data_IF_520525871831
#
_entry.id   IF_520525871831
#
_cell.length_a   1.000
_cell.length_b   1.000
_cell.length_c   1.000
_cell.angle_alpha   90.00
_cell.angle_beta   90.00
_cell.angle_gamma   90.00
#
_symmetry.space_group_name_H-M   'P 1'
#
loop_
_entity.id
_entity.type
_entity.pdbx_description
1 polymer ?
#
# COMPACT_ATOMS: atom_id res chain seq x y z
N UNK A 1 -20.44 -36.11 -7.78
CA UNK A 1 -19.27 -35.74 -7.18
C UNK A 1 -18.51 -35.12 -6.54
N UNK A 2 -19.59 -33.92 -5.69
CA UNK A 2 -18.75 -32.57 -5.69
C UNK A 2 -18.13 -32.94 -4.48
N UNK A 3 -16.85 -32.19 -4.55
CA UNK A 3 -15.66 -32.64 -2.84
C UNK A 3 -16.14 -31.39 -2.66
N UNK A 4 -16.73 -31.22 -1.22
CA UNK A 4 -17.21 -30.15 0.06
C UNK A 4 -15.28 -30.05 0.30
N UNK A 5 -14.45 -29.18 0.04
CA UNK A 5 -13.38 -29.14 1.01
C UNK A 5 -14.08 -28.15 2.20
N UNK A 6 -14.01 -29.35 3.11
CA UNK A 6 -14.33 -29.09 4.65
C UNK A 6 -13.01 -27.87 4.95
N UNK A 7 -13.16 -27.11 4.93
CA UNK A 7 -11.82 -25.53 5.95
C UNK A 7 -12.27 -26.28 7.59
N UNK A 8 -11.36 -27.18 7.88
CA UNK A 8 -11.62 -27.60 9.24
C UNK A 8 -11.05 -26.22 10.02
N UNK A 9 -11.72 -25.96 11.44
CA UNK A 9 -11.54 -24.82 11.71
C UNK A 9 -10.52 -24.42 13.14
N UNK A 10 -9.23 -25.00 12.31
CA UNK A 10 -8.11 -24.06 12.76
C UNK A 10 -8.61 -22.79 13.20
N UNK A 11 -8.40 -23.23 15.31
CA UNK A 11 -8.58 -22.14 15.91
C UNK A 11 -7.07 -21.12 15.92
N UNK A 12 -6.37 -21.23 15.17
CA UNK A 12 -5.07 -19.89 14.90
C UNK A 12 -5.10 -18.91 14.04
N UNK A 13 -5.86 -18.26 14.06
CA UNK A 13 -6.13 -17.07 13.20
C UNK A 13 -4.90 -16.31 12.74
N UNK A 14 -4.18 -17.24 12.03
CA UNK A 14 -3.10 -16.87 10.86
C UNK A 14 -2.88 -15.53 10.14
N UNK A 15 -2.30 -15.12 11.46
CA UNK A 15 -2.36 -13.13 10.55
C UNK A 15 -1.60 -13.40 9.29
N UNK A 16 -2.29 -13.00 8.67
CA UNK A 16 -2.12 -13.18 7.06
C UNK A 16 -0.65 -12.47 6.71
N UNK A 17 -0.29 -11.69 7.78
CA UNK A 17 0.96 -10.86 7.73
C UNK A 17 2.32 -11.92 7.88
N UNK A 18 1.72 -12.81 8.76
CA UNK A 18 2.98 -13.79 9.28
C UNK A 18 2.65 -15.02 9.10
N UNK A 19 3.41 -15.53 8.31
CA UNK A 19 3.32 -17.27 7.96
C UNK A 19 4.04 -18.18 9.35
N UNK A 20 4.84 -18.88 9.63
CA UNK A 20 5.24 -19.92 10.35
C UNK A 20 6.84 -19.63 10.01
N UNK A 21 7.11 -19.70 9.04
CA UNK A 21 8.30 -18.82 8.41
C UNK A 21 9.05 -17.88 9.20
N UNK A 22 8.03 -16.86 8.91
CA UNK A 22 8.73 -15.51 9.92
C UNK A 22 9.34 -16.06 11.28
N UNK A 23 8.39 -16.56 11.89
CA UNK A 23 8.23 -17.20 13.63
C UNK A 23 9.28 -18.07 13.68
N UNK A 24 9.84 -18.87 12.52
CA UNK A 24 10.93 -19.66 12.54
C UNK A 24 12.52 -18.82 12.29
N UNK A 25 12.58 -17.80 11.01
CA UNK A 25 13.37 -17.15 11.07
C UNK A 25 13.49 -16.24 12.40
N UNK A 26 12.87 -15.43 13.07
CA UNK A 26 12.82 -14.77 14.91
C UNK A 26 13.69 -15.29 15.29
N UNK A 27 13.49 -16.91 15.54
CA UNK A 27 14.14 -17.41 16.34
C UNK A 27 15.68 -17.57 16.07
N UNK A 28 15.52 -18.30 14.61
CA UNK A 28 17.09 -18.05 13.97
C UNK A 28 17.94 -17.19 14.01
N UNK A 29 17.31 -15.88 13.73
CA UNK A 29 18.38 -14.90 13.76
C UNK A 29 18.78 -14.38 15.23
N UNK A 30 18.13 -15.14 16.25
CA UNK A 30 18.95 -14.87 18.04
C UNK A 30 19.97 -15.70 17.83
N UNK A 31 19.88 -17.25 17.42
CA UNK A 31 20.50 -18.08 17.44
C UNK A 31 21.94 -17.81 16.57
N UNK A 32 21.71 -17.57 15.33
CA UNK A 32 22.42 -17.72 14.39
C UNK A 32 22.92 -16.45 14.00
N UNK A 33 24.02 -16.51 13.99
CA UNK A 33 24.96 -14.55 13.90
C UNK A 33 25.46 -14.47 12.93
N UNK A 34 25.75 -15.67 11.83
CA UNK A 34 26.29 -15.58 10.69
C UNK A 34 25.06 -15.57 9.91
N UNK A 35 23.73 -15.61 10.05
CA UNK A 35 22.42 -15.66 9.72
C UNK A 35 22.04 -14.48 9.29
N UNK A 36 22.07 -13.52 10.15
CA UNK A 36 21.79 -12.19 10.93
C UNK A 36 22.79 -11.11 10.38
N UNK A 37 23.74 -11.43 10.32
CA UNK A 37 24.50 -10.53 9.47
C UNK A 37 24.84 -10.32 8.28
N UNK A 38 24.27 -11.77 7.62
CA UNK A 38 24.25 -12.01 6.52
C UNK A 38 22.76 -11.51 5.63
N UNK A 39 21.91 -11.26 6.34
CA UNK A 39 20.81 -10.82 6.18
C UNK A 39 20.91 -9.31 6.20
N UNK A 40 21.36 -9.01 7.31
CA UNK A 40 21.44 -7.23 7.27
C UNK A 40 22.66 -6.50 6.41
N UNK A 41 23.62 -7.58 5.96
CA UNK A 41 24.29 -6.92 4.98
C UNK A 41 23.59 -7.11 3.26
N UNK A 42 22.58 -8.14 3.46
CA UNK A 42 21.58 -8.45 2.40
C UNK A 42 20.77 -6.73 2.44
N UNK A 43 20.10 -6.21 3.16
CA UNK A 43 19.57 -5.28 3.41
C UNK A 43 20.32 -4.18 3.34
N UNK A 44 21.40 -3.99 3.66
CA UNK A 44 22.36 -2.31 3.37
C UNK A 44 22.90 -2.59 2.09
N UNK A 45 23.40 -3.75 1.58
CA UNK A 45 24.18 -3.56 0.13
C UNK A 45 23.38 -3.57 -0.86
N UNK A 46 21.99 -3.36 -0.92
CA UNK A 46 20.71 -3.21 -1.70
C UNK A 46 20.80 -4.18 -2.93
N UNK A 47 21.46 -5.45 -2.57
CA UNK A 47 21.17 -6.31 -3.14
C UNK A 47 19.51 -6.86 -3.85
N UNK A 48 18.97 -6.62 -2.81
CA UNK A 48 17.65 -6.88 -3.09
C UNK A 48 16.78 -5.74 -4.15
N UNK A 49 17.47 -4.91 -4.60
CA UNK A 49 16.42 -4.20 -5.26
C UNK A 49 16.47 -4.93 -6.59
N UNK A 50 17.28 -5.17 -7.31
CA UNK A 50 17.55 -6.12 -8.54
C UNK A 50 16.23 -7.45 -8.57
N UNK A 51 15.78 -8.18 -7.04
CA UNK A 51 14.86 -8.88 -7.52
C UNK A 51 13.42 -7.84 -6.89
N UNK A 52 13.53 -6.81 -7.28
CA UNK A 52 11.63 -6.09 -7.08
C UNK A 52 11.78 -5.69 -8.66
N UNK A 53 12.73 -6.08 -9.83
CA UNK A 53 12.33 -6.18 -11.07
C UNK A 53 11.20 -7.30 -11.75
N UNK A 54 11.28 -8.02 -10.86
CA UNK A 54 9.82 -9.25 -10.81
C UNK A 54 8.34 -8.85 -10.26
N UNK A 55 9.21 -7.50 -9.43
CA UNK A 55 7.49 -7.18 -8.64
C UNK A 55 6.54 -6.54 -9.32
N UNK A 56 5.55 -6.90 -10.06
CA UNK A 56 4.59 -6.13 -11.03
C UNK A 56 4.82 -4.82 -11.88
N UNK A 57 4.84 -4.80 -13.01
CA UNK A 57 4.74 -3.88 -13.90
C UNK A 57 3.42 -3.72 -14.38
N UNK A 58 2.76 -4.61 -13.43
CA UNK A 58 1.08 -4.51 -13.69
C UNK A 58 0.16 -3.62 -13.34
N UNK A 59 0.92 -1.84 -13.65
CA UNK A 59 0.52 -1.04 -13.29
C UNK A 59 1.18 0.40 -14.38
N UNK A 60 0.45 0.34 -15.96
CA UNK A 60 0.70 1.32 -16.39
C UNK A 60 0.07 2.44 -15.96
N UNK A 61 0.56 3.48 -15.16
CA UNK A 61 -0.20 4.77 -14.90
C UNK A 61 0.84 5.49 -16.47
N UNK A 62 -0.04 6.24 -17.36
CA UNK A 62 0.40 6.84 -17.88
C UNK A 62 -0.07 8.38 -17.32
N UNK A 63 1.32 8.99 -16.94
CA UNK A 63 1.24 10.51 -16.30
C UNK A 63 0.53 11.27 -17.12
N UNK A 64 -0.47 11.68 -17.10
CA UNK A 64 -1.25 12.83 -17.94
C UNK A 64 -0.32 14.58 -16.73
N UNK A 65 -0.13 15.27 -17.64
CA UNK A 65 0.17 16.72 -16.83
C UNK A 65 -0.88 17.42 -16.37
N UNK A 66 -1.86 16.50 -15.87
CA UNK A 66 -3.19 17.10 -15.42
C UNK A 66 -3.14 17.85 -14.13
N UNK A 67 -4.25 19.31 -13.93
CA UNK A 67 -3.97 20.09 -12.92
C UNK A 67 -4.51 20.22 -11.48
N UNK A 68 -4.91 18.64 -11.13
CA UNK A 68 -5.24 18.13 -9.86
C UNK A 68 -4.78 16.80 -9.43
N UNK A 69 -4.46 16.98 -8.06
CA UNK A 69 -4.10 15.76 -7.17
C UNK A 69 -5.12 14.47 -7.38
N UNK A 70 -6.21 14.75 -8.18
CA UNK A 70 -6.75 13.71 -7.92
C UNK A 70 -6.65 12.28 -9.27
N UNK A 71 -6.23 13.24 -10.18
CA UNK A 71 -6.01 12.92 -11.40
C UNK A 71 -4.43 12.59 -11.48
N UNK A 72 -4.02 13.28 -10.76
CA UNK A 72 -2.10 12.60 -10.83
C UNK A 72 -1.81 11.72 -9.91
N UNK A 73 -2.79 11.33 -8.85
CA UNK A 73 -2.82 9.96 -8.24
C UNK A 73 -3.55 8.94 -8.90
N UNK A 74 -4.30 8.99 -10.51
CA UNK A 74 -5.56 8.13 -11.04
C UNK A 74 -6.62 7.93 -9.97
N UNK A 75 -7.12 8.80 -8.64
CA UNK A 75 -8.14 8.88 -8.33
C UNK A 75 -9.15 10.22 -9.28
N UNK A 76 -10.54 8.71 -9.32
CA UNK A 76 -11.81 9.77 -9.52
C UNK A 76 -12.01 10.94 -8.89
N UNK A 77 -12.49 12.44 -8.86
CA UNK A 77 -12.66 12.93 -7.47
C UNK A 77 -14.23 12.70 -7.19
N UNK A 78 -14.63 13.32 -6.15
CA UNK A 78 -16.06 12.84 -5.20
C UNK A 78 -17.02 13.58 -6.77
N UNK A 79 -18.34 13.02 -6.64
CA UNK A 79 -19.00 13.41 -7.34
C UNK A 79 -20.49 14.09 -6.23
N UNK A 80 -21.03 15.23 -6.34
CA UNK A 80 -21.80 15.64 -6.04
C UNK A 80 -23.06 14.52 -5.43
N UNK A 81 -23.26 13.64 -6.61
CA UNK A 81 -24.56 12.25 -6.78
C UNK A 81 -23.86 11.43 -6.01
N UNK A 82 -22.75 11.39 -5.46
CA UNK A 82 -21.96 10.14 -4.17
C UNK A 82 -22.33 10.30 -2.85
N UNK A 83 -22.70 11.77 -2.61
CA UNK A 83 -23.55 12.13 -1.34
C UNK A 83 -24.55 11.22 -0.93
N UNK A 84 -24.35 10.58 0.44
CA UNK A 84 -25.07 9.38 1.14
C UNK A 84 -26.85 10.33 1.05
N UNK A 85 -27.37 9.82 0.37
CA UNK A 85 -28.52 10.26 -0.08
C UNK A 85 -29.49 10.72 1.88
N UNK A 86 -29.10 11.27 2.44
CA UNK A 86 -29.45 11.79 3.75
C UNK A 86 -30.81 12.51 3.09
N UNK A 87 -31.85 11.79 3.38
CA UNK A 87 -33.47 12.33 2.79
C UNK A 87 -33.70 13.60 3.19
N UNK A 88 -33.31 14.83 1.87
CA UNK A 88 -33.98 15.84 2.58
C UNK A 88 -34.65 16.24 0.89
N UNK A 89 -35.80 16.22 1.03
CA UNK A 89 -36.80 16.45 -0.39
C UNK A 89 -36.72 17.76 -0.65
N UNK A 90 -35.66 18.64 -1.69
CA UNK A 90 -35.53 19.56 -2.31
C UNK A 90 -35.09 19.60 -3.56
N UNK A 91 -36.15 19.27 -4.25
CA UNK A 91 -35.44 18.80 -5.64
C UNK A 91 -35.63 20.91 -6.15
N UNK A 92 -34.34 21.27 -6.80
CA UNK A 92 -34.45 21.83 -8.08
C UNK A 92 -33.90 21.82 -9.49
N UNK A 93 -33.88 20.89 -10.39
CA UNK A 93 -33.54 21.44 -11.74
C UNK A 93 -32.56 22.19 -12.17
N UNK A 94 -31.37 22.42 -12.80
CA UNK A 94 -30.44 23.15 -13.46
C UNK A 94 -29.81 22.29 -13.96
N UNK A 95 -29.89 22.08 -15.43
CA UNK A 95 -28.93 21.97 -16.59
C UNK A 95 -27.77 22.83 -17.15
N UNK A 96 -27.10 22.59 -17.34
CA UNK A 96 -26.13 23.11 -17.72
C UNK A 96 -25.12 22.12 -19.03
N UNK A 97 -24.87 22.71 -20.02
CA UNK A 97 -24.11 21.65 -21.36
C UNK A 97 -22.87 22.18 -21.43
N UNK A 98 -21.91 20.54 -22.04
CA UNK A 98 -20.92 20.50 -22.56
C UNK A 98 -19.95 21.61 -23.08
N UNK A 99 -18.98 21.66 -23.37
CA UNK A 99 -18.18 22.00 -24.31
C UNK A 99 -16.78 21.11 -24.11
N UNK A 100 -16.62 20.95 -25.84
CA UNK A 100 -14.90 20.31 -25.60
C UNK A 100 -13.84 21.37 -26.11
N UNK A 101 -12.56 20.63 -25.26
CA UNK A 101 -11.37 21.01 -26.26
C UNK A 101 -10.45 19.90 -26.16
N UNK A 102 -9.56 19.38 -27.97
CA UNK A 102 -8.39 19.01 -27.78
C UNK A 102 -7.29 19.83 -27.80
N UNK A 103 -5.74 19.29 -27.65
CA UNK A 103 -5.65 18.42 -27.64
C UNK A 103 -3.66 18.85 -28.13
N UNK A 104 -2.59 18.49 -27.40
CA UNK A 104 -1.62 19.06 -27.75
C UNK A 104 -0.47 17.85 -26.94
N UNK A 105 0.85 18.35 -28.09
CA UNK A 105 1.84 16.66 -27.88
C UNK A 105 2.84 16.73 -27.75
N UNK A 106 3.40 15.26 -26.73
CA UNK A 106 4.46 15.55 -26.01
C UNK A 106 5.94 15.24 -26.96
N UNK A 107 6.91 16.23 -26.41
CA UNK A 107 8.20 16.50 -26.96
C UNK A 107 9.49 15.44 -25.86
N UNK A 108 9.80 14.25 -26.12
CA UNK A 108 10.91 13.16 -25.35
C UNK A 108 11.88 14.32 -24.57
N UNK A 109 12.10 14.07 -23.13
CA UNK A 109 13.18 14.55 -22.71
C UNK A 109 14.26 13.84 -23.01
N UNK A 110 15.47 14.08 -22.67
CA UNK A 110 16.76 13.77 -22.70
C UNK A 110 16.85 14.07 -21.15
N UNK A 111 17.78 12.84 -21.04
CA UNK A 111 18.30 12.09 -19.22
C UNK A 111 19.80 12.24 -19.27
N UNK A 112 19.66 13.47 -18.47
CA UNK A 112 21.27 13.87 -17.56
C UNK A 112 21.47 12.75 -16.62
N UNK A 113 22.64 12.22 -16.21
CA UNK A 113 22.66 11.69 -14.95
C UNK A 113 22.93 12.19 -13.70
N UNK A 114 22.20 12.05 -12.70
CA UNK A 114 22.40 13.00 -11.70
C UNK A 114 22.33 11.97 -9.89
N UNK A 115 23.48 11.97 -9.55
CA UNK A 115 24.06 11.64 -8.33
C UNK A 115 22.79 11.29 -7.64
N UNK A 116 22.37 10.38 -6.57
CA UNK A 116 20.94 10.34 -5.63
C UNK A 116 21.97 11.33 -4.48
N UNK A 117 21.00 12.55 -3.89
CA UNK A 117 21.76 12.86 -2.99
C UNK A 117 20.89 12.08 -1.63
N UNK A 118 21.59 11.85 -0.63
CA UNK A 118 20.97 10.50 0.21
C UNK A 118 19.80 11.42 0.75
N UNK A 119 19.37 13.13 1.08
CA UNK A 119 18.61 13.93 1.32
C UNK A 119 17.27 14.06 0.84
N UNK A 120 17.14 13.58 -0.92
CA UNK A 120 15.90 13.11 -1.16
C UNK A 120 15.18 11.76 -0.97
N UNK A 121 16.04 11.00 -0.03
CA UNK A 121 15.66 9.56 -0.26
C UNK A 121 14.78 9.65 1.69
N UNK A 122 15.29 10.46 2.39
CA UNK A 122 15.12 11.31 3.74
C UNK A 122 14.00 11.74 3.48
N UNK A 123 13.72 12.40 2.64
CA UNK A 123 12.40 13.24 2.43
C UNK A 123 11.05 12.16 2.26
N UNK A 124 11.59 11.16 1.30
CA UNK A 124 10.68 10.28 0.41
C UNK A 124 10.00 9.51 1.82
N UNK A 125 10.60 9.55 2.78
CA UNK A 125 9.92 8.85 4.13
C UNK A 125 9.70 9.50 5.34
N UNK A 126 10.32 10.58 5.16
CA UNK A 126 9.87 11.72 6.69
C UNK A 126 8.43 12.27 6.18
N UNK A 127 8.27 12.29 4.65
CA UNK A 127 6.90 12.63 4.15
C UNK A 127 6.04 11.79 4.55
N UNK A 128 6.49 10.54 4.20
CA UNK A 128 5.80 9.36 4.31
C UNK A 128 5.26 9.00 5.83
N UNK A 129 4.27 9.19 6.49
CA UNK A 129 3.70 9.72 7.72
C UNK A 129 3.32 8.27 7.98
N UNK A 130 3.24 7.38 7.21
CA UNK A 130 2.89 5.80 7.62
C UNK A 130 3.44 4.76 8.27
N UNK A 131 4.68 5.16 9.23
CA UNK A 131 5.42 3.79 9.89
C UNK A 131 5.75 5.41 10.67
N UNK A 132 6.04 4.91 12.15
CA UNK A 132 6.91 5.62 12.95
C UNK A 132 8.44 5.30 12.90
N UNK A 133 9.39 5.32 12.54
CA UNK A 133 10.95 4.96 12.54
C UNK A 133 11.18 3.66 13.57
N UNK A 134 10.67 3.43 14.55
CA UNK A 134 10.79 1.89 15.10
C UNK A 134 9.59 1.20 14.15
N UNK A 135 8.79 1.80 13.82
CA UNK A 135 8.05 0.48 13.15
C UNK A 135 8.80 0.29 11.72
N UNK A 136 9.44 1.11 11.05
CA UNK A 136 9.76 0.66 10.02
C UNK A 136 11.20 -0.55 9.99
N UNK A 137 11.86 -1.11 10.59
CA UNK A 137 12.54 -1.78 11.38
C UNK A 137 11.62 -3.64 11.34
N UNK A 138 11.03 -3.34 11.86
CA UNK A 138 10.37 -4.95 11.44
C UNK A 138 9.63 -5.03 10.26
N UNK A 139 8.97 -4.04 9.17
CA UNK A 139 8.42 -3.72 8.33
C UNK A 139 9.09 -3.84 7.16
N UNK A 140 10.76 -3.33 6.74
CA UNK A 140 11.61 -3.64 5.76
C UNK A 140 12.30 -5.12 6.27
N UNK A 141 12.33 -5.61 7.97
CA UNK A 141 12.33 -7.03 7.77
C UNK A 141 11.38 -8.03 7.54
N UNK A 142 10.35 -7.98 7.27
CA UNK A 142 8.97 -8.76 6.70
C UNK A 142 9.08 -8.46 5.42
N UNK A 143 9.36 -7.50 4.95
CA UNK A 143 9.14 -7.02 2.95
C UNK A 143 10.12 -7.77 2.23
N UNK A 144 11.79 -7.70 3.08
CA UNK A 144 12.92 -8.29 2.34
C UNK A 144 13.52 -9.82 2.93
N UNK A 145 12.85 -10.00 3.96
CA UNK A 145 12.88 -11.74 3.85
C UNK A 145 12.73 -13.17 2.80
N UNK A 146 11.81 -11.95 2.26
CA UNK A 146 11.54 -13.77 1.50
C UNK A 146 12.75 -13.78 0.29
N UNK A 147 12.71 -12.28 -0.05
CA UNK A 147 14.07 -12.25 -0.94
C UNK A 147 15.60 -12.48 -0.92
N UNK A 148 16.02 -12.58 0.34
CA UNK A 148 16.89 -12.99 0.86
C UNK A 148 16.89 -14.38 1.01
N UNK A 149 15.83 -15.03 1.52
CA UNK A 149 15.69 -16.55 1.49
C UNK A 149 15.76 -17.30 -0.25
N UNK A 150 15.27 -16.75 -0.67
CA UNK A 150 15.41 -16.94 -2.31
C UNK A 150 16.99 -17.05 -2.89
N UNK A 151 17.32 -15.95 -2.38
CA UNK A 151 18.58 -15.52 -3.05
C UNK A 151 19.78 -16.58 -2.43
N UNK A 152 19.64 -16.82 -0.87
CA UNK A 152 20.18 -17.72 -0.35
C UNK A 152 20.14 -19.15 -0.68
N UNK A 153 19.22 -19.31 -0.90
CA UNK A 153 18.95 -21.15 -1.28
C UNK A 153 18.94 -21.33 -2.99
N UNK A 154 18.99 -20.22 -3.69
CA UNK A 154 20.13 -20.16 -5.15
C UNK A 154 21.38 -20.41 -5.26
N UNK A 155 21.71 -19.45 -4.41
CA UNK A 155 23.22 -19.49 -4.57
C UNK A 155 24.38 -20.23 -3.53
N UNK A 156 23.36 -21.25 -2.46
CA UNK A 156 24.77 -21.78 -1.85
C UNK A 156 25.18 -20.89 -1.15
N UNK A 157 24.74 -20.10 -0.59
CA UNK A 157 24.89 -18.64 0.52
C UNK A 157 25.56 -17.37 0.19
N UNK A 158 25.75 -16.64 0.99
CA UNK A 158 25.74 -15.19 0.53
C UNK A 158 27.36 -14.47 -0.33
N UNK A 159 27.20 -14.63 -1.67
CA UNK A 159 27.64 -14.14 -2.97
C UNK A 159 27.11 -12.65 -3.51
N UNK A 160 27.18 -11.75 -2.00
CA UNK A 160 26.48 -10.41 -2.82
C UNK A 160 27.90 -10.35 -3.82
N UNK A 161 27.50 -10.06 -5.06
CA UNK A 161 28.63 -9.24 -5.48
C UNK A 161 27.97 -7.38 -5.38
N UNK A 162 28.66 -6.73 -4.53
CA UNK A 162 28.65 -5.73 -4.63
C UNK A 162 29.09 -4.68 -5.43
N UNK A 163 27.62 -4.73 -6.30
CA UNK A 163 27.77 -3.88 -7.36
C UNK A 163 27.75 -2.63 -7.38
N UNK A 164 28.71 -1.63 -7.58
CA UNK A 164 28.87 -0.35 -7.21
C UNK A 164 27.50 0.50 -8.10
N UNK A 165 26.64 0.17 -8.17
CA UNK A 165 24.76 0.06 -9.06
C UNK A 165 24.70 1.76 -8.39
N UNK A 166 25.71 3.01 -9.06
CA UNK A 166 25.07 4.44 -8.68
C UNK A 166 23.40 3.91 -9.15
N UNK A 167 22.27 4.07 -8.63
CA UNK A 167 21.20 4.27 -9.33
C UNK A 167 20.66 6.28 -9.45
N UNK A 168 20.39 5.72 -11.17
CA UNK A 168 19.50 7.06 -11.60
C UNK A 168 18.75 7.49 -11.05
N UNK A 169 18.46 8.13 -9.82
CA UNK A 169 16.77 8.41 -9.70
C UNK A 169 16.54 9.90 -10.26
N UNK A 170 14.92 10.20 -11.09
CA UNK A 170 14.63 11.87 -11.48
C UNK A 170 14.48 12.66 -10.24
N UNK A 171 14.74 13.67 -10.22
CA UNK A 171 14.22 14.53 -9.23
C UNK A 171 12.90 14.69 -8.50
N UNK A 172 11.68 14.45 -9.56
CA UNK A 172 10.42 14.44 -9.21
C UNK A 172 10.02 13.29 -8.75
N UNK A 173 9.52 12.97 -7.15
CA UNK A 173 9.17 11.82 -6.76
C UNK A 173 7.81 11.32 -7.42
N UNK A 174 6.88 12.15 -8.25
CA UNK A 174 5.82 11.91 -8.70
C UNK A 174 6.20 11.35 -10.07
N UNK A 175 6.66 11.00 -11.17
CA UNK A 175 7.05 10.64 -12.05
C UNK A 175 8.00 9.21 -12.09
N UNK A 176 7.75 8.18 -10.93
CA UNK A 176 8.81 7.51 -10.80
C UNK A 176 8.09 6.00 -11.20
N UNK A 177 8.18 5.25 -12.03
CA UNK A 177 7.73 4.00 -11.71
C UNK A 177 7.59 3.41 -10.77
N UNK A 178 6.50 2.43 -10.34
CA UNK A 178 6.21 1.85 -8.81
C UNK A 178 7.20 0.70 -8.79
N UNK A 179 8.03 0.46 -9.58
CA UNK A 179 9.51 -0.32 -8.69
C UNK A 179 10.03 0.80 -8.41
N UNK A 180 10.44 1.89 -9.17
CA UNK A 180 11.56 2.99 -8.34
C UNK A 180 11.15 3.09 -7.31
N UNK A 181 9.50 3.67 -6.94
CA UNK A 181 9.18 4.36 -5.67
C UNK A 181 9.09 3.25 -4.45
N UNK A 182 8.87 2.11 -4.77
CA UNK A 182 8.37 1.03 -3.75
C UNK A 182 10.12 0.66 -3.16
N UNK A 183 11.32 0.77 -4.54
CA UNK A 183 12.57 0.84 -4.22
C UNK A 183 12.89 1.70 -3.04
N UNK A 184 13.00 3.31 -3.65
CA UNK A 184 12.65 4.27 -2.78
C UNK A 184 12.81 4.47 -1.19
N UNK A 185 11.30 4.21 -1.25
CA UNK A 185 10.92 3.46 -0.07
C UNK A 185 11.74 2.90 0.92
N UNK A 186 11.73 1.36 0.35
CA UNK A 186 12.82 0.53 0.97
C UNK A 186 14.19 0.63 1.34
N UNK A 187 14.59 1.10 0.23
CA UNK A 187 16.22 2.17 0.39
C UNK A 187 16.00 2.89 1.55
N UNK A 188 15.09 4.05 1.29
CA UNK A 188 15.01 5.23 2.60
C UNK A 188 14.49 4.68 3.93
N UNK A 189 14.03 3.13 3.98
CA UNK A 189 14.20 2.96 5.18
C UNK A 189 15.06 2.04 5.68
N UNK A 190 15.89 1.41 4.87
CA UNK A 190 16.72 0.68 5.09
C UNK A 190 17.87 2.02 5.44
N UNK A 191 17.67 2.88 4.92
CA UNK A 191 19.00 4.07 5.30
C UNK A 191 18.87 4.88 6.54
N UNK A 192 17.50 5.06 7.47
CA UNK A 192 17.26 5.89 8.41
C UNK A 192 18.40 4.50 9.74
N UNK A 193 18.40 3.71 9.53
CA UNK A 193 19.03 2.68 10.35
C UNK A 193 20.65 2.32 9.77
N UNK A 194 21.70 2.38 10.98
CA UNK A 194 22.72 1.55 10.76
C UNK A 194 23.26 0.06 10.74
N UNK A 195 23.58 -0.28 10.01
CA UNK A 195 23.88 -1.57 10.36
C UNK A 195 24.14 -2.61 11.98
N UNK A 196 24.92 -2.04 12.65
CA UNK A 196 24.64 -2.13 13.72
C UNK A 196 23.59 -1.80 14.37
N UNK A 197 22.41 -0.95 14.26
CA UNK A 197 21.35 -0.90 14.88
C UNK A 197 20.31 -1.66 14.48
N UNK A 198 20.26 -2.39 13.43
CA UNK A 198 19.51 -3.62 12.80
C UNK A 198 20.26 -5.00 13.43
N UNK A 199 21.58 -4.87 13.33
CA UNK A 199 21.80 -6.22 14.27
C UNK A 199 22.07 -6.10 15.52
N UNK A 200 21.59 -5.06 16.49
CA UNK A 200 21.19 -5.40 17.52
C UNK A 200 19.93 -5.45 18.02
N UNK A 201 19.21 -4.63 17.05
CA UNK A 201 17.52 -5.03 17.26
C UNK A 201 17.14 -6.44 17.01
N UNK A 202 17.84 -7.27 15.85
CA UNK A 202 17.52 -8.34 15.94
C UNK A 202 18.31 -9.51 16.84
N UNK A 203 19.33 -9.31 17.48
CA UNK A 203 20.30 -9.96 18.25
C UNK A 203 19.75 -10.01 19.73
N UNK A 204 18.62 -8.51 20.17
CA UNK A 204 17.86 -8.98 21.09
C UNK A 204 17.26 -10.24 21.79
N UNK A 205 17.49 -10.91 22.79
CA UNK A 205 16.50 -11.53 22.91
C UNK A 205 14.94 -11.25 23.64
N UNK A 206 14.58 -10.04 24.05
CA UNK A 206 13.86 -9.55 24.48
C UNK A 206 13.05 -8.89 23.52
N UNK A 207 13.23 -8.31 22.43
CA UNK A 207 12.67 -8.31 21.21
C UNK A 207 12.28 -9.16 20.40
N UNK A 208 10.87 -8.56 20.23
CA UNK A 208 10.13 -9.63 19.28
C UNK A 208 9.50 -9.31 18.27
N UNK A 209 10.36 -9.12 16.99
CA UNK A 209 10.64 -8.13 15.86
C UNK A 209 9.03 -8.62 14.99
N UNK A 210 8.67 -9.89 14.86
CA UNK A 210 7.28 -10.31 14.52
C UNK A 210 6.25 -9.81 14.77
N UNK A 211 5.75 -9.56 16.56
CA UNK A 211 4.61 -8.94 17.03
C UNK A 211 5.10 -7.18 16.92
N UNK A 212 6.36 -6.92 16.96
CA UNK A 212 6.75 -6.02 16.61
C UNK A 212 6.16 -5.04 15.52
N UNK A 213 6.35 -5.98 14.11
CA UNK A 213 5.37 -5.92 13.03
C UNK A 213 3.94 -6.11 12.49
N UNK A 214 3.19 -7.13 13.32
CA UNK A 214 2.29 -6.83 13.87
C UNK A 214 1.16 -5.52 13.81
N UNK A 215 2.07 -5.75 15.33
CA UNK A 215 1.64 -3.78 15.75
C UNK A 215 1.93 -2.49 15.07
N UNK A 216 3.16 -2.72 13.79
CA UNK A 216 3.00 -1.92 12.82
C UNK A 216 2.31 -1.51 12.19
N UNK A 217 1.89 -2.67 11.39
CA UNK A 217 0.40 -3.13 10.49
C UNK A 217 -0.87 -2.67 10.75
N UNK A 218 -1.34 -3.04 12.62
CA UNK A 218 -2.47 -2.90 13.23
C UNK A 218 -2.55 -1.57 13.56
N UNK A 219 -1.33 -0.60 13.76
CA UNK A 219 -1.51 1.45 13.91
C UNK A 219 -1.32 1.61 13.02
N UNK A 220 -1.53 1.39 11.36
CA UNK A 220 -1.40 2.25 10.62
C UNK A 220 -2.32 2.97 10.57
N UNK A 221 -1.92 4.05 9.52
CA UNK A 221 -2.97 5.52 9.63
C UNK A 221 -4.32 5.28 8.68
N UNK A 222 -3.85 4.32 7.93
CA UNK A 222 -5.56 4.11 7.01
C UNK A 222 -6.04 2.97 7.29
N UNK A 223 -7.29 2.67 7.26
CA UNK A 223 -8.19 1.61 7.59
C UNK A 223 -7.52 0.48 6.00
N UNK A 224 -7.35 -0.67 6.46
CA UNK A 224 -6.27 -1.70 6.16
C UNK A 224 -7.59 -2.74 6.19
N UNK A 225 -8.44 -3.38 5.23
CA UNK A 225 -9.12 -4.51 5.02
C UNK A 225 -8.35 -5.63 4.15
N UNK A 226 -8.46 -7.03 4.37
CA UNK A 226 -8.13 -7.77 2.89
C UNK A 226 -8.97 -8.99 3.19
N UNK A 227 -9.46 -9.29 1.56
CA UNK A 227 -10.44 -9.99 1.75
C UNK A 227 -10.66 -10.88 0.75
N UNK A 228 -10.92 -12.39 1.10
CA UNK A 228 -10.55 -13.11 -0.19
C UNK A 228 -11.91 -13.34 -1.29
N UNK A 229 -11.68 -13.69 -2.47
CA UNK A 229 -12.87 -13.64 -2.97
C UNK A 229 -13.33 -15.03 -3.90
N UNK A 230 -14.54 -14.99 -4.02
CA UNK A 230 -15.02 -16.20 -4.42
C UNK A 230 -16.16 -16.18 -5.65
N UNK A 231 -15.52 -15.85 -6.47
CA UNK A 231 -16.11 -15.37 -7.79
C UNK A 231 -17.41 -15.67 -7.98
N UNK A 232 -17.87 -17.22 -8.09
CA UNK A 232 -18.63 -18.58 -7.99
C UNK A 232 -19.55 -17.74 -7.09
N UNK A 233 -19.64 -17.98 -5.92
CA UNK A 233 -20.71 -17.42 -4.94
C UNK A 233 -20.93 -16.35 -5.09
N UNK A 234 -19.90 -15.40 -5.64
CA UNK A 234 -19.96 -13.76 -5.68
C UNK A 234 -19.78 -13.23 -3.92
N UNK A 235 -18.86 -14.02 -3.18
CA UNK A 235 -18.78 -13.33 -2.16
C UNK A 235 -17.14 -13.11 -1.86
N UNK A 236 -16.81 -11.63 -1.24
CA UNK A 236 -16.03 -11.41 -1.05
C UNK A 236 -15.75 -10.97 0.46
N UNK A 237 -15.09 -12.34 1.15
CA UNK A 237 -15.46 -12.06 3.15
C UNK A 237 -14.41 -11.28 3.61
N UNK A 238 -14.08 -10.87 4.18
CA UNK A 238 -12.86 -9.98 4.91
C UNK A 238 -12.72 -10.97 6.02
N UNK A 239 -11.15 -11.30 5.86
CA UNK A 239 -10.40 -12.13 6.42
C UNK A 239 -9.49 -11.38 7.21
N UNK A 240 -9.06 -9.93 7.06
CA UNK A 240 -8.41 -9.47 8.22
C UNK A 240 -8.80 -7.40 8.24
N UNK A 241 -8.84 -6.74 9.01
CA UNK A 241 -9.33 -5.57 9.27
C UNK A 241 -7.68 -4.78 10.22
N UNK A 242 -7.35 -4.33 9.64
CA UNK A 242 -6.56 -3.06 11.65
C UNK A 242 -7.29 -2.45 11.77
N UNK A 243 -6.69 -2.14 13.64
CA UNK A 243 -7.52 -1.71 14.49
C UNK A 243 -7.98 -0.11 14.18
N UNK A 244 -7.21 0.90 13.48
CA UNK A 244 -7.59 1.99 12.85
C UNK A 244 -9.24 2.10 12.85
N UNK A 245 -9.79 1.30 12.11
CA UNK A 245 -10.80 1.36 12.11
C UNK A 245 -12.10 1.24 13.01
N UNK A 246 -11.43 1.11 14.54
CA UNK A 246 -12.28 0.88 15.60
C UNK A 246 -12.14 2.51 16.14
N UNK A 247 -11.31 3.71 15.81
CA UNK A 247 -10.38 4.38 16.75
C UNK A 247 -11.44 5.90 15.50
N UNK A 248 -11.99 5.35 14.36
CA UNK A 248 -12.38 6.65 13.65
C UNK A 248 -13.88 6.93 14.08
N UNK A 249 -14.87 5.86 14.36
CA UNK A 249 -15.94 6.23 14.45
C UNK A 249 -16.19 6.57 15.83
N UNK A 250 -15.63 6.71 16.66
CA UNK A 250 -15.92 7.11 18.45
C UNK A 250 -17.15 6.26 19.10
N UNK A 251 -17.45 4.59 17.84
CA UNK A 251 -18.22 3.72 18.37
C UNK A 251 -17.38 2.71 18.23
N UNK A 252 -17.64 1.70 18.97
CA UNK A 252 -16.76 0.42 18.51
C UNK A 252 -17.70 -0.18 18.05
N UNK A 253 -17.49 -0.33 16.00
CA UNK A 253 -17.82 -0.61 15.41
C UNK A 253 -17.58 -2.32 15.34
N UNK A 254 -18.50 -3.17 15.61
CA UNK A 254 -18.12 -4.66 15.33
C UNK A 254 -16.95 -4.59 14.15
N UNK A 255 -15.97 -5.79 14.28
CA UNK A 255 -14.99 -6.31 13.80
C UNK A 255 -16.05 -6.68 12.21
N UNK A 256 -15.41 -5.92 11.14
CA UNK A 256 -16.45 -6.55 10.02
C UNK A 256 -15.33 -7.73 9.22
N UNK A 257 -14.95 -8.82 10.07
CA UNK A 257 -14.72 -9.79 9.50
C UNK A 257 -15.65 -10.59 9.88
N UNK A 258 -15.33 -11.69 8.38
CA UNK A 258 -16.60 -12.31 7.94
C UNK A 258 -17.69 -11.63 6.85
N UNK A 259 -17.89 -9.82 6.51
CA UNK A 259 -18.81 -9.25 6.23
C UNK A 259 -17.94 -9.10 4.88
N UNK A 260 -19.05 -9.20 3.66
CA UNK A 260 -18.75 -9.13 2.22
C UNK A 260 -18.06 -7.60 2.29
N UNK A 261 -16.66 -7.58 1.76
CA UNK A 261 -15.92 -6.29 1.28
C UNK A 261 -16.46 -5.53 0.44
N UNK A 262 -16.94 -5.54 -0.73
CA UNK A 262 -17.89 -4.68 -1.69
C UNK A 262 -18.76 -4.45 -1.15
N UNK A 263 -19.86 -4.61 -0.43
CA UNK A 263 -20.76 -4.25 1.09
C UNK A 263 -20.37 -3.26 1.34
N UNK A 264 -19.54 -3.62 2.41
CA UNK A 264 -18.57 -2.46 3.61
C UNK A 264 -18.06 -1.36 2.88
N UNK A 265 -17.53 -1.47 1.67
CA UNK A 265 -16.88 -0.76 1.01
C UNK A 265 -17.55 0.38 -0.07
N UNK A 266 -18.86 -0.15 -0.15
CA UNK A 266 -20.07 0.42 -0.79
C UNK A 266 -21.14 0.76 0.13
N UNK A 267 -20.95 0.81 1.29
CA UNK A 267 -22.14 1.23 2.41
C UNK A 267 -23.07 3.03 1.85
N UNK A 268 -21.70 3.83 1.81
CA UNK A 268 -22.10 5.04 1.76
C UNK A 268 -21.93 5.59 0.04
N UNK A 269 -22.02 4.72 -1.03
CA UNK A 269 -21.93 4.94 -2.30
C UNK A 269 -23.45 4.88 -3.29
N UNK A 270 -23.19 5.61 -3.91
CA UNK A 270 -24.48 6.10 -5.03
C UNK A 270 -24.74 4.39 -5.43
N UNK A 271 -25.85 3.87 -6.14
CA UNK A 271 -26.01 2.43 -7.04
C UNK A 271 -25.00 2.08 -8.02
N UNK A 272 -24.48 3.44 -8.54
CA UNK A 272 -23.30 3.23 -9.57
C UNK A 272 -22.21 3.00 -9.16
N UNK A 273 -21.83 3.45 -7.87
CA UNK A 273 -20.63 3.43 -7.11
C UNK A 273 -20.67 1.60 -6.92
N UNK A 274 -21.93 1.36 -6.28
CA UNK A 274 -21.96 -0.07 -5.54
C UNK A 274 -21.01 -0.76 -6.78
N UNK A 275 -22.26 -0.72 -7.58
CA UNK A 275 -21.41 -1.45 -9.14
C UNK A 275 -20.26 -1.99 -9.68
N UNK A 276 -19.20 -0.43 -9.75
CA UNK A 276 -18.11 -0.18 -9.81
C UNK A 276 -17.24 -1.02 -8.68
N UNK A 277 -17.64 -0.66 -7.69
CA UNK A 277 -17.24 -1.77 -6.71
C UNK A 277 -16.80 -3.30 -6.88
N UNK A 278 -18.42 -3.60 -6.90
CA UNK A 278 -18.49 -5.25 -7.10
C UNK A 278 -17.69 -5.63 -8.73
N UNK A 279 -18.02 -5.16 -9.32
CA UNK A 279 -16.96 -5.02 -10.46
C UNK A 279 -15.77 -5.09 -10.45
N UNK A 280 -14.76 -4.49 -9.79
CA UNK A 280 -14.15 -4.45 -9.36
C UNK A 280 -13.07 -5.40 -8.51
N UNK A 281 -13.57 -5.82 -7.26
CA UNK A 281 -13.96 -7.02 -6.40
C UNK A 281 -13.57 -8.24 -7.12
N UNK A 282 -14.65 -8.54 -8.41
CA UNK A 282 -15.19 -9.81 -8.66
C UNK A 282 -14.17 -9.47 -10.32
N UNK A 283 -14.18 -8.70 -10.88
CA UNK A 283 -13.57 -8.70 -12.12
C UNK A 283 -11.68 -8.52 -12.16
N UNK A 284 -11.29 -8.83 -10.79
CA UNK A 284 -9.93 -8.51 -10.01
C UNK A 284 -9.27 -7.23 -10.67
N UNK A 285 -9.71 -5.97 -10.96
CA UNK A 285 -9.74 -4.81 -11.29
C UNK A 285 -8.71 -3.59 -10.02
N UNK A 286 -8.35 -2.95 -9.91
CA UNK A 286 -8.25 -1.81 -9.50
C UNK A 286 -9.19 -1.17 -9.52
N UNK A 287 -9.49 -0.28 -8.10
CA UNK A 287 -10.24 0.83 -7.74
C UNK A 287 -9.49 1.61 -7.56
N UNK A 288 -10.04 3.07 -7.61
CA UNK A 288 -9.43 4.19 -6.71
C UNK A 288 -10.53 5.54 -7.03
N UNK A 289 -10.66 5.87 -5.87
CA UNK A 289 -12.29 7.11 -5.79
C UNK A 289 -11.70 7.59 -4.57
N UNK A 290 -11.92 9.36 -5.07
CA UNK A 290 -12.71 10.16 -3.27
C UNK A 290 -14.47 10.07 -3.02
N UNK A 291 -14.23 9.98 -2.11
CA UNK A 291 -15.84 10.26 -1.27
C UNK A 291 -16.04 11.15 -0.57
N UNK A 292 -17.42 12.23 -0.91
CA UNK A 292 -17.62 12.95 0.54
C UNK A 292 -17.74 12.43 2.03
N UNK A 293 -16.74 12.49 2.64
CA UNK A 293 -17.11 12.34 3.95
C UNK A 293 -17.95 13.60 4.67
N UNK A 294 -17.94 14.60 4.66
CA UNK A 294 -18.64 15.74 5.12
C UNK A 294 -18.30 17.00 4.36
N UNK A 295 -19.09 18.23 4.53
CA UNK A 295 -18.83 19.33 4.02
C UNK A 295 -17.36 19.92 4.10
N UNK A 296 -16.95 19.86 2.64
CA UNK A 296 -15.55 19.87 2.03
C UNK A 296 -14.49 19.24 2.61
N UNK A 297 -14.68 18.06 3.60
CA UNK A 297 -14.02 17.19 3.85
C UNK A 297 -13.86 15.40 2.84
N UNK A 298 -13.30 15.08 1.84
CA UNK A 298 -12.76 13.71 1.50
C UNK A 298 -12.05 12.81 1.67
N UNK A 299 -12.88 11.28 1.69
CA UNK A 299 -11.70 10.07 1.97
C UNK A 299 -11.28 9.28 0.57
N UNK A 300 -10.31 9.17 1.17
CA UNK A 300 -9.78 7.88 -0.23
C UNK A 300 -10.20 6.93 -0.09
N UNK A 301 -10.80 5.66 -1.42
CA UNK A 301 -11.23 4.57 -1.34
C UNK A 301 -10.34 3.84 -2.51
N UNK A 302 -9.10 2.93 -2.11
CA UNK A 302 -8.77 2.15 -2.84
C UNK A 302 -8.89 0.44 -2.59
N UNK A 303 -9.21 -0.05 -4.04
CA UNK A 303 -8.98 -1.81 -3.76
C UNK A 303 -7.95 -2.27 -4.68
N UNK A 304 -7.08 -3.25 -4.25
CA UNK A 304 -6.17 -3.50 -5.02
C UNK A 304 -6.21 -5.21 -5.34
N UNK A 305 -6.12 -6.14 -6.09
CA UNK A 305 -5.99 -7.38 -6.69
C UNK A 305 -5.02 -7.76 -5.88
N UNK A 306 -4.76 -8.73 -5.22
CA UNK A 306 -3.60 -9.83 -4.96
C UNK A 306 -3.46 -11.14 -5.52
N UNK A 307 -2.33 -11.05 -6.21
CA UNK A 307 -2.17 -12.49 -6.89
C UNK A 307 -1.34 -13.26 -6.50
N UNK A 308 -1.84 -14.49 -6.37
CA UNK A 308 -0.26 -15.71 -5.86
C UNK A 308 0.67 -16.07 -6.73
N UNK A 309 1.27 -16.69 -6.51
CA UNK A 309 2.64 -17.53 -7.51
C UNK A 309 1.96 -18.12 -8.88
N UNK A 310 1.10 -18.38 -8.74
CA UNK A 310 0.29 -18.79 -9.69
C UNK A 310 -0.58 -18.15 -10.78
N UNK A 311 -0.13 -16.89 -10.26
CA UNK A 311 -1.45 -15.78 -10.81
C UNK A 311 -3.07 -16.32 -10.23
N UNK A 312 -3.16 -16.66 -9.61
CA UNK A 312 -4.76 -16.49 -9.12
C UNK A 312 -4.92 -15.14 -8.36
N UNK A 313 -6.19 -15.11 -7.98
CA UNK A 313 -6.32 -14.12 -7.44
C UNK A 313 -6.70 -14.46 -6.17
N UNK A 314 -5.73 -14.43 -5.20
CA UNK A 314 -5.38 -14.39 -3.60
C UNK A 314 -6.28 -13.59 -2.86
N UNK A 315 -6.51 -13.01 -2.98
CA UNK A 315 -6.88 -11.59 -2.02
C UNK A 315 -7.24 -10.20 -2.94
N UNK A 316 -8.20 -9.31 -2.41
CA UNK A 316 -8.33 -8.02 -2.60
C UNK A 316 -8.14 -7.12 -1.52
N UNK A 317 -6.87 -6.57 -1.43
CA UNK A 317 -6.90 -5.62 -0.58
C UNK A 317 -7.85 -4.14 -0.88
N UNK A 318 -8.46 -3.48 0.38
CA UNK A 318 -8.91 -2.71 0.53
C UNK A 318 -8.35 -1.61 1.53
N UNK A 319 -8.34 -0.30 1.33
CA UNK A 319 -7.52 1.03 1.95
C UNK A 319 -8.65 2.23 1.64
N UNK A 320 -8.64 2.44 3.08
CA UNK A 320 -9.78 3.77 3.45
C UNK A 320 -9.09 5.08 4.12
N UNK A 321 -8.63 6.02 3.36
CA UNK A 321 -8.18 7.15 4.19
C UNK A 321 -8.44 8.03 5.51
N UNK A 322 -8.14 8.41 5.90
CA UNK A 322 -8.57 9.77 6.94
C UNK A 322 -9.59 10.34 6.26
N UNK A 323 -10.76 11.08 6.64
CA UNK A 323 -11.17 12.50 6.00
C UNK A 323 -10.04 13.41 6.29
N UNK A 324 -9.98 14.05 4.78
CA UNK A 324 -9.21 15.24 4.63
C UNK A 324 -9.90 16.25 3.87
N UNK A 325 -9.19 17.26 3.99
CA UNK A 325 -9.32 18.75 3.42
C UNK A 325 -9.63 18.47 1.77
N UNK A 326 -10.54 18.35 0.84
CA UNK A 326 -10.24 18.61 -0.41
C UNK A 326 -9.64 19.44 -1.28
N UNK A 327 -8.65 18.94 -1.80
CA UNK A 327 -7.46 19.78 -2.07
C UNK A 327 -8.12 20.77 -3.39
N UNK A 328 -9.60 20.86 -4.05
CA UNK A 328 -9.66 21.79 -5.22
C UNK A 328 -10.69 22.85 -4.20
N UNK A 329 -10.44 22.78 -2.80
CA UNK A 329 -11.40 23.69 -2.11
C UNK A 329 -10.06 24.91 -1.62
N UNK A 330 -9.24 24.43 -1.08
CA UNK A 330 -8.18 24.95 -0.49
C UNK A 330 -7.72 26.15 -0.95
N UNK A 331 -8.02 27.00 -2.67
CA UNK A 331 -7.29 27.55 -3.74
C UNK A 331 -7.47 28.89 -3.37
N UNK A 332 -8.15 28.98 -1.82
CA UNK A 332 -8.91 30.50 -1.59
C UNK A 332 -7.93 31.28 -0.76
N UNK A 333 -6.92 30.58 -0.47
CA UNK A 333 -6.34 31.14 0.90
C UNK A 333 -4.80 31.01 0.03
N UNK A 334 -4.40 32.45 -0.36
CA UNK A 334 -2.98 32.68 -1.24
C UNK A 334 -2.18 32.44 -0.42
N UNK A 335 -1.59 31.03 -0.07
CA UNK A 335 -0.35 31.06 0.62
C UNK A 335 -0.14 29.81 0.53
N UNK A 336 1.05 29.56 -0.07
CA UNK A 336 1.81 27.98 0.03
C UNK A 336 0.99 26.35 -0.18
N UNK A 337 -0.29 26.39 0.06
CA UNK A 337 -0.70 24.95 0.14
C UNK A 337 -0.40 23.70 -0.86
N UNK A 338 0.09 23.83 -1.37
CA UNK A 338 0.28 22.94 -2.70
C UNK A 338 1.13 21.51 -2.14
N UNK A 339 1.65 21.53 -0.97
CA UNK A 339 2.51 19.66 -0.74
C UNK A 339 1.88 18.98 0.42
N UNK A 340 0.87 19.81 1.66
CA UNK A 340 -0.10 19.19 2.39
C UNK A 340 -0.96 18.36 1.89
N UNK A 341 -1.53 18.79 0.64
CA UNK A 341 -2.86 18.34 0.09
C UNK A 341 -2.51 16.81 -0.93
N UNK A 342 -1.35 16.58 -0.66
CA UNK A 342 -0.95 15.47 -1.69
C UNK A 342 -0.38 14.05 -0.52
N UNK A 343 -0.21 14.39 0.36
CA UNK A 343 -0.20 13.50 1.31
C UNK A 343 -1.19 12.24 1.61
N UNK A 344 -2.81 12.47 1.45
CA UNK A 344 -3.26 11.20 1.83
C UNK A 344 -3.26 10.62 0.79
N UNK A 345 -3.07 11.05 -0.21
CA UNK A 345 -3.06 10.35 -1.62
C UNK A 345 -1.60 9.24 -1.93
N UNK A 346 -0.36 10.25 -1.13
CA UNK A 346 0.76 9.50 -1.16
C UNK A 346 0.65 8.27 -0.64
N UNK A 347 0.20 8.09 0.93
CA UNK A 347 0.13 7.30 1.76
C UNK A 347 -0.59 6.44 1.01
N UNK A 348 -2.08 6.56 0.71
CA UNK A 348 -2.85 5.01 0.55
C UNK A 348 -2.16 4.68 -1.28
N UNK A 349 -1.33 5.44 -2.08
CA UNK A 349 -0.48 4.49 -3.19
C UNK A 349 0.71 3.71 -2.74
N UNK A 350 1.51 4.45 -1.57
CA UNK A 350 2.59 3.86 -1.01
C UNK A 350 2.52 2.38 0.08
N UNK A 351 1.04 2.32 0.35
CA UNK A 351 0.75 0.48 1.00
C UNK A 351 0.02 0.17 -0.03
N UNK A 352 -0.68 0.88 -1.12
CA UNK A 352 -1.00 -0.35 -2.35
C UNK A 352 0.47 -0.88 -3.14
N UNK A 353 1.56 -0.21 -2.59
CA UNK A 353 2.51 -0.56 -3.15
C UNK A 353 3.40 -1.88 -2.22
N UNK A 354 3.54 -1.48 -0.90
CA UNK A 354 3.97 -2.07 0.14
C UNK A 354 3.40 -3.57 0.40
N UNK A 355 1.82 -3.31 0.53
CA UNK A 355 1.22 -4.36 1.65
C UNK A 355 0.98 -5.64 0.81
N UNK A 356 1.14 -5.59 -0.77
CA UNK A 356 1.60 -6.67 -1.41
C UNK A 356 2.34 -7.57 -0.91
N UNK A 357 3.60 -6.85 -0.95
CA UNK A 357 5.01 -7.89 -0.61
C UNK A 357 4.91 -7.89 0.79
N UNK A 358 4.14 -7.63 1.63
CA UNK A 358 4.13 -7.94 3.10
C UNK A 358 3.01 -8.84 3.79
N UNK A 359 2.00 -9.14 2.77
CA UNK A 359 0.73 -10.28 2.81
C UNK A 359 1.70 -11.90 2.19
N UNK A 360 1.32 -12.60 2.99
CA UNK A 360 1.37 -14.16 3.00
C UNK A 360 0.43 -14.88 2.41
N UNK A 361 0.90 -14.53 0.87
CA UNK A 361 0.31 -15.90 0.01
C UNK A 361 0.57 -17.26 -0.23
N UNK A 362 -0.29 -18.42 0.69
CA UNK A 362 0.26 -19.56 1.36
C UNK A 362 -0.02 -20.43 0.27
#
# INVERSE_FOLDING_TARGET
>A
MGASVSVSGSRHGTCMFVDEMMLKDEIAFKRDVALRKNFIEFIKGGAWADCLDNFEDFLGLSYDSSETAWKRFGYKPPTMSDAPSTRSSFESSIRSSSTDYSGEACSAPNFVYQKMVLEDCYTAISTSNLFEKNELRPILFAALLPFFKQTFEEHGGPHFNSGDGALLLNDKPFKRPKKDRLQALLLGAAAMFDASELEAYLADPKVKWVDDYRKAISNLPVIVSVSTVDTTAQESKIVYSNAAQTSFFGVKTKTQVGENLHEVFSANCSSSGVEQIQKAVFSARKYKRGILAAENQCQLRALKPVFDSQGQQAFVLGLESRPFEDPNLSTKSGSNASETSDEPFQQVDDLLLLLPLLLKTG
#
